data_IF_873233673971
#
_entry.id   IF_873233673971
#
_cell.length_a   1.000
_cell.length_b   1.000
_cell.length_c   1.000
_cell.angle_alpha   90.00
_cell.angle_beta   90.00
_cell.angle_gamma   90.00
#
_symmetry.space_group_name_H-M   'P 1'
#
loop_
_entity.id
_entity.type
_entity.pdbx_description
1 polymer ?
#
# COMPACT_ATOMS: atom_id res chain seq x y z
N UNK A 1 -10.78 9.10 -18.77
CA UNK A 1 -9.81 8.28 -18.06
C UNK A 1 -9.60 9.09 -16.77
N UNK A 2 -9.56 8.26 -15.54
CA UNK A 2 -8.65 8.10 -14.67
C UNK A 2 -6.84 8.45 -14.40
N UNK A 3 -6.61 9.69 -14.25
CA UNK A 3 -5.06 9.86 -13.78
C UNK A 3 -5.02 9.53 -12.02
N UNK A 4 -3.94 9.37 -12.28
CA UNK A 4 -3.08 8.98 -10.19
C UNK A 4 -1.76 10.13 -10.35
N UNK A 5 -1.45 10.45 -9.39
CA UNK A 5 -0.11 10.59 -9.44
C UNK A 5 0.24 9.51 -8.35
N UNK A 6 1.63 9.12 -8.57
CA UNK A 6 2.68 8.39 -7.62
C UNK A 6 3.64 9.50 -7.14
N UNK A 7 4.30 9.87 -6.39
CA UNK A 7 5.06 10.19 -5.30
C UNK A 7 6.56 9.83 -4.64
N UNK A 8 7.48 10.14 -4.65
CA UNK A 8 8.17 9.09 -4.36
C UNK A 8 9.57 9.86 -3.19
N UNK A 9 8.62 11.00 -2.73
CA UNK A 9 9.54 12.35 -2.32
C UNK A 9 11.12 12.32 -2.28
N UNK A 10 10.98 12.23 -3.99
CA UNK A 10 12.37 12.59 -4.31
C UNK A 10 13.14 13.91 -3.69
N UNK A 11 14.16 13.60 -2.99
CA UNK A 11 15.15 13.84 -2.98
C UNK A 11 15.73 14.85 -4.11
N UNK A 12 16.13 16.38 -3.71
CA UNK A 12 16.56 17.20 -5.29
C UNK A 12 18.05 17.96 -4.21
N UNK A 13 19.23 17.91 -4.92
CA UNK A 13 20.51 18.32 -4.69
C UNK A 13 20.27 20.07 -4.31
N UNK A 14 20.70 20.07 -2.73
CA UNK A 14 20.37 21.70 -2.33
C UNK A 14 18.78 21.82 -1.50
N UNK A 15 18.14 20.55 -1.89
CA UNK A 15 17.03 20.93 -1.06
C UNK A 15 16.97 19.40 0.33
N UNK A 16 16.69 20.20 1.94
CA UNK A 16 16.93 19.98 2.99
C UNK A 16 15.24 18.15 2.65
N UNK A 17 15.76 17.76 3.24
CA UNK A 17 14.89 16.13 3.34
C UNK A 17 13.61 16.44 3.86
N UNK A 18 13.37 17.53 5.07
CA UNK A 18 12.40 18.28 5.86
C UNK A 18 11.29 19.19 4.74
N UNK A 19 12.33 19.49 3.36
CA UNK A 19 11.60 20.77 2.31
C UNK A 19 10.87 19.91 1.78
N UNK A 20 11.29 18.61 1.03
CA UNK A 20 11.05 17.56 0.07
C UNK A 20 9.63 16.60 0.55
N UNK A 21 9.89 16.45 2.07
CA UNK A 21 8.93 15.80 2.32
C UNK A 21 7.22 16.78 2.41
N UNK A 22 7.59 18.33 2.74
CA UNK A 22 6.61 19.34 2.66
C UNK A 22 5.79 18.94 1.85
N UNK A 23 6.90 19.33 0.37
CA UNK A 23 6.59 19.72 -0.90
C UNK A 23 5.55 18.29 -1.14
N UNK A 24 5.97 17.30 -1.11
CA UNK A 24 5.31 15.87 -1.24
C UNK A 24 3.58 16.47 -0.48
N UNK A 25 3.95 17.17 0.09
CA UNK A 25 2.12 17.29 0.67
C UNK A 25 1.63 18.32 0.07
N UNK A 26 2.38 19.51 -0.48
CA UNK A 26 1.48 20.80 -0.78
C UNK A 26 1.54 19.82 -2.63
N UNK A 27 2.18 18.98 -3.42
CA UNK A 27 1.87 18.41 -4.31
C UNK A 27 0.85 17.43 -4.72
N UNK A 28 0.14 16.90 -3.08
CA UNK A 28 -1.10 16.37 -3.47
C UNK A 28 -1.94 17.53 -2.99
N UNK A 29 -2.07 18.69 -2.54
CA UNK A 29 -3.35 19.42 -2.37
C UNK A 29 -2.99 20.21 -3.92
N UNK A 30 -2.27 20.16 -4.94
CA UNK A 30 -2.01 20.52 -6.18
C UNK A 30 -2.62 19.52 -7.23
N UNK A 31 -2.54 18.21 -6.73
CA UNK A 31 -2.84 17.26 -7.46
C UNK A 31 -4.47 17.15 -7.52
N UNK A 32 -5.07 17.61 -6.16
CA UNK A 32 -6.55 17.41 -5.99
C UNK A 32 -7.55 18.36 -6.64
N UNK A 33 -6.56 19.70 -6.69
CA UNK A 33 -7.24 21.19 -7.23
C UNK A 33 -6.86 20.61 -8.87
N UNK A 34 -6.22 19.98 -9.73
CA UNK A 34 -6.06 19.99 -10.79
C UNK A 34 -6.74 18.12 -11.32
N UNK A 35 -7.85 17.52 -10.22
CA UNK A 35 -8.85 17.02 -10.55
C UNK A 35 -8.17 15.17 -10.21
N UNK A 36 -6.71 14.99 -10.59
CA UNK A 36 -6.44 13.81 -10.15
C UNK A 36 -7.11 12.73 -8.99
N UNK A 37 -6.97 11.48 -9.73
CA UNK A 37 -8.18 11.13 -8.95
C UNK A 37 -8.08 10.14 -7.58
N UNK A 38 -6.34 9.87 -7.41
CA UNK A 38 -5.49 9.55 -6.67
C UNK A 38 -3.77 10.08 -6.46
N UNK A 39 -3.34 10.23 -5.15
CA UNK A 39 -2.27 10.63 -4.73
C UNK A 39 -1.63 9.26 -4.21
N UNK A 40 -0.79 9.10 -4.68
CA UNK A 40 -0.23 7.42 -3.66
C UNK A 40 1.78 7.80 -3.58
N UNK A 41 2.08 7.57 -2.22
CA UNK A 41 3.37 7.25 -1.28
C UNK A 41 3.75 6.15 -1.92
N UNK A 42 5.13 6.14 -1.93
CA UNK A 42 6.18 5.03 -1.85
C UNK A 42 6.99 5.00 -0.53
N UNK A 43 7.07 3.70 -0.46
CA UNK A 43 8.03 3.62 1.29
C UNK A 43 9.19 2.74 0.39
N UNK A 44 10.35 3.38 0.66
CA UNK A 44 11.94 2.86 0.63
C UNK A 44 12.57 3.11 1.60
N UNK A 45 13.69 2.21 1.85
CA UNK A 45 14.64 2.45 3.22
C UNK A 45 15.82 2.71 2.72
N UNK A 46 16.83 3.27 3.53
CA UNK A 46 18.29 3.69 2.86
C UNK A 46 18.73 3.59 1.64
N UNK A 47 17.84 4.74 0.97
CA UNK A 47 18.33 4.92 -0.14
C UNK A 47 18.59 7.07 -0.47
N UNK A 48 19.30 7.02 -0.75
CA UNK A 48 20.01 8.40 -0.52
C UNK A 48 19.09 9.32 -1.28
N UNK A 49 18.22 9.06 -2.23
CA UNK A 49 17.31 10.07 -3.20
C UNK A 49 15.92 9.59 -3.08
N UNK A 50 15.57 8.93 -1.74
CA UNK A 50 13.98 9.06 -1.58
C UNK A 50 13.94 9.61 0.24
N UNK A 51 13.30 9.88 0.04
CA UNK A 51 13.02 10.65 1.65
C UNK A 51 11.50 10.33 2.44
N UNK A 52 10.70 8.90 0.96
CA UNK A 52 9.40 8.78 1.27
C UNK A 52 9.38 7.61 2.36
N UNK A 53 10.01 7.23 3.37
CA UNK A 53 10.05 6.00 4.52
C UNK A 53 8.84 5.29 5.31
N UNK A 54 8.01 6.34 5.37
CA UNK A 54 7.00 5.91 5.88
C UNK A 54 5.60 6.99 5.23
N UNK A 55 4.62 5.66 3.96
CA UNK A 55 3.81 6.23 4.02
C UNK A 55 2.67 6.31 4.83
N UNK A 56 2.45 5.58 5.65
CA UNK A 56 1.16 5.97 6.63
C UNK A 56 1.21 7.38 7.29
N UNK A 57 2.43 7.67 7.76
CA UNK A 57 2.69 9.39 8.00
C UNK A 57 2.70 10.66 7.65
N UNK A 58 3.05 10.19 6.00
CA UNK A 58 2.65 11.63 4.56
C UNK A 58 1.20 11.07 4.19
N UNK A 59 0.56 10.31 4.22
CA UNK A 59 -0.39 10.15 4.30
C UNK A 59 -2.14 10.74 5.36
N UNK A 60 -1.30 10.63 6.64
CA UNK A 60 -2.19 11.40 7.47
C UNK A 60 -1.68 12.48 7.50
N UNK A 61 -0.29 13.06 7.07
CA UNK A 61 -0.40 14.87 7.02
C UNK A 61 -1.47 15.31 5.39
N UNK A 62 -1.29 14.64 4.59
CA UNK A 62 -2.15 14.85 3.32
C UNK A 62 -3.29 14.76 3.76
N UNK A 63 -3.63 13.95 4.45
CA UNK A 63 -5.49 13.80 4.45
C UNK A 63 -5.92 15.06 5.37
N UNK A 64 -4.92 15.67 6.30
CA UNK A 64 -5.47 17.41 6.86
C UNK A 64 -5.46 18.47 5.77
N UNK A 65 -4.97 18.35 4.46
CA UNK A 65 -4.99 19.16 3.27
C UNK A 65 -5.55 19.06 2.29
N UNK A 66 -6.43 17.74 1.95
CA UNK A 66 -7.30 17.20 1.21
C UNK A 66 -8.43 17.08 1.88
N UNK A 67 -9.90 16.70 0.55
CA UNK A 67 -11.33 16.40 0.92
C UNK A 67 -11.60 15.82 0.26
N UNK A 68 -11.08 15.19 -1.21
CA UNK A 68 -11.93 14.70 -1.91
C UNK A 68 -10.86 13.30 -2.73
N UNK A 69 -9.62 13.99 -2.94
CA UNK A 69 -8.28 12.74 -3.47
C UNK A 69 -8.43 11.74 -2.81
N UNK A 70 -7.74 10.84 -3.18
CA UNK A 70 -7.78 9.41 -3.03
C UNK A 70 -6.55 9.19 -2.30
N UNK A 71 -5.66 9.06 -1.28
CA UNK A 71 -5.02 8.86 -0.38
C UNK A 71 -4.09 7.57 -0.19
N UNK A 72 -3.10 7.04 -1.17
CA UNK A 72 -2.66 5.68 -0.90
C UNK A 72 -1.36 5.53 -0.93
N UNK A 73 -0.65 4.20 0.00
CA UNK A 73 0.52 3.80 -0.19
C UNK A 73 1.26 3.24 -1.50
N UNK A 74 1.89 3.03 -2.04
CA UNK A 74 2.48 2.29 -2.89
C UNK A 74 3.82 1.76 -2.98
N UNK A 75 4.49 0.63 -2.21
CA UNK A 75 3.11 0.49 -1.04
C UNK A 75 3.92 0.17 -0.15
N UNK A 76 2.64 -0.48 1.10
CA UNK A 76 3.71 -0.69 2.48
C UNK A 76 4.44 -1.94 1.80
N UNK A 77 5.60 -2.11 2.49
CA UNK A 77 6.36 -3.69 2.31
C UNK A 77 6.06 -4.45 3.46
N UNK A 78 4.93 -5.37 3.30
CA UNK A 78 4.17 -5.55 4.44
C UNK A 78 5.07 -7.00 4.75
N UNK A 79 5.93 -7.58 4.39
CA UNK A 79 6.89 -8.34 5.21
C UNK A 79 7.98 -7.66 6.31
N UNK A 80 8.03 -6.41 6.45
CA UNK A 80 8.81 -5.72 7.23
C UNK A 80 8.06 -5.33 8.78
N UNK A 81 6.35 -5.81 8.73
CA UNK A 81 5.50 -5.75 9.81
C UNK A 81 4.56 -6.55 10.21
N UNK A 82 4.23 -6.59 11.39
CA UNK A 82 3.04 -7.11 11.71
C UNK A 82 1.84 -6.59 10.97
N UNK A 83 0.89 -7.81 10.59
CA UNK A 83 -0.09 -7.22 9.29
C UNK A 83 -1.58 -6.64 10.65
N UNK A 84 -1.40 -7.00 11.76
CA UNK A 84 -2.41 -5.94 12.80
C UNK A 84 -2.27 -4.85 12.89
N UNK A 85 -0.33 -4.71 13.31
CA UNK A 85 -0.13 -2.75 13.10
C UNK A 85 -0.51 -2.00 12.10
N UNK A 86 -0.28 -2.83 10.60
CA UNK A 86 -0.65 -1.80 9.49
C UNK A 86 -1.66 -1.66 9.51
N UNK A 87 -2.89 -3.00 10.24
CA UNK A 87 -3.98 -2.92 9.78
C UNK A 87 -4.52 -1.33 10.76
N UNK A 88 -4.08 -1.49 11.95
CA UNK A 88 -4.58 -0.51 12.83
C UNK A 88 -4.37 1.13 12.32
N UNK A 89 -2.96 0.64 11.71
CA UNK A 89 -2.10 2.07 10.86
C UNK A 89 -3.20 2.64 9.94
N UNK A 90 -3.90 2.05 8.99
CA UNK A 90 -4.79 2.28 8.27
C UNK A 90 -6.22 2.08 8.41
N UNK A 91 -6.74 1.72 9.82
CA UNK A 91 -8.30 2.23 10.56
C UNK A 91 -8.27 3.47 10.81
N UNK A 92 -6.87 4.06 11.29
CA UNK A 92 -6.93 5.24 11.90
C UNK A 92 -6.24 6.41 10.42
N UNK A 93 -6.10 5.73 9.50
CA UNK A 93 -6.34 6.69 8.24
C UNK A 93 -7.81 6.70 7.83
N UNK A 94 -8.49 5.70 7.65
CA UNK A 94 -9.71 5.87 7.19
C UNK A 94 -10.66 6.41 8.10
N UNK A 95 -10.56 6.74 9.09
CA UNK A 95 -10.90 7.21 10.46
C UNK A 95 -10.95 8.98 10.27
N UNK A 96 -9.33 9.69 9.73
CA UNK A 96 -9.01 10.90 9.31
C UNK A 96 -9.65 10.99 8.34
N UNK A 97 -9.86 10.03 7.03
CA UNK A 97 -10.42 10.48 5.78
C UNK A 97 -11.49 9.66 5.04
N UNK A 98 -12.27 9.45 5.75
CA UNK A 98 -13.54 8.39 5.36
C UNK A 98 -13.49 8.33 4.24
N UNK A 99 -13.52 6.85 3.37
CA UNK A 99 -14.02 6.63 2.19
C UNK A 99 -12.69 6.51 0.89
N UNK A 100 -11.67 7.58 1.41
CA UNK A 100 -10.45 8.06 0.71
C UNK A 100 -9.16 7.23 1.14
N UNK A 101 -8.97 6.18 1.79
CA UNK A 101 -8.28 5.24 1.95
C UNK A 101 -7.69 4.23 1.05
N UNK A 102 -6.23 4.19 0.13
CA UNK A 102 -5.90 2.71 -0.46
C UNK A 102 -4.77 2.22 -0.04
N UNK A 103 -4.92 1.44 0.45
CA UNK A 103 -3.58 0.49 1.29
C UNK A 103 -3.31 -0.81 -0.06
N UNK A 104 -2.20 -0.20 -0.70
CA UNK A 104 -1.02 -0.58 -1.74
C UNK A 104 0.32 -1.80 -0.91
N UNK A 105 -0.08 -2.85 -1.16
CA UNK A 105 0.21 -3.84 -0.56
C UNK A 105 1.77 -4.18 -1.46
N UNK A 106 3.55 -4.12 -0.98
CA UNK A 106 4.17 -5.02 -1.73
C UNK A 106 5.04 -5.96 -0.97
N UNK A 107 5.75 -7.09 -1.83
CA UNK A 107 5.95 -8.01 -1.20
C UNK A 107 8.13 -7.82 -1.27
N UNK A 108 7.94 -6.82 -1.92
CA UNK A 108 9.66 -6.09 -2.57
C UNK A 108 10.22 -5.83 -1.00
N UNK A 109 11.38 -5.89 -0.81
CA UNK A 109 12.18 -5.17 0.55
C UNK A 109 12.33 -3.94 0.57
N UNK A 110 11.93 -3.13 -0.53
CA UNK A 110 12.15 -1.61 -0.89
C UNK A 110 13.30 -1.04 -0.12
N UNK A 111 14.40 -2.19 -0.62
CA UNK A 111 15.88 -1.76 0.33
C UNK A 111 16.74 -2.83 -0.18
N UNK A 112 17.82 -2.85 0.90
CA UNK A 112 18.77 -3.89 0.45
C UNK A 112 19.19 -4.72 1.75
N UNK A 113 19.08 -5.92 1.99
CA UNK A 113 19.25 -6.81 2.49
C UNK A 113 19.60 -6.36 4.00
N UNK A 114 20.50 -5.79 4.29
CA UNK A 114 20.78 -5.18 5.48
C UNK A 114 19.45 -4.70 6.04
N UNK A 115 19.21 -3.19 5.72
CA UNK A 115 18.02 -2.67 5.52
C UNK A 115 17.28 -3.71 6.05
N UNK A 116 16.94 -4.81 5.38
CA UNK A 116 15.52 -5.53 5.22
C UNK A 116 15.68 -6.18 6.66
N UNK A 117 17.09 -6.45 7.03
CA UNK A 117 16.99 -7.38 8.25
C UNK A 117 17.33 -6.63 9.51
N UNK A 118 17.49 -5.00 9.44
CA UNK A 118 17.55 -3.79 10.70
C UNK A 118 15.78 -3.65 10.71
N UNK A 119 15.07 -4.04 9.58
CA UNK A 119 13.20 -3.41 9.54
C UNK A 119 12.58 -4.76 10.49
N UNK A 120 12.76 -5.60 9.72
CA UNK A 120 12.46 -6.81 10.44
C UNK A 120 13.67 -8.38 10.24
N UNK A 121 14.32 -8.87 11.65
CA UNK A 121 14.77 -9.99 11.25
C UNK A 121 14.27 -11.20 10.20
N UNK A 122 12.77 -11.43 10.36
CA UNK A 122 12.14 -12.25 10.09
C UNK A 122 11.35 -12.40 8.59
N UNK A 123 12.34 -10.40 7.97
CA UNK A 123 11.38 -10.43 6.42
C UNK A 123 11.09 -11.53 5.34
N UNK A 124 12.43 -12.04 5.90
CA UNK A 124 12.40 -13.64 4.61
C UNK A 124 11.14 -14.67 4.20
N UNK A 125 11.12 -14.62 5.95
CA UNK A 125 9.83 -15.88 6.39
C UNK A 125 8.27 -15.52 6.47
N UNK A 126 8.47 -13.90 6.89
CA UNK A 126 7.43 -13.50 6.39
C UNK A 126 7.07 -13.15 5.20
N UNK A 127 8.30 -12.76 4.66
CA UNK A 127 7.82 -12.96 2.43
C UNK A 127 7.18 -14.52 2.17
N UNK A 128 7.72 -15.21 2.80
CA UNK A 128 7.39 -16.55 2.19
C UNK A 128 6.02 -17.01 2.89
N UNK A 129 5.48 -16.28 3.45
CA UNK A 129 4.15 -16.25 4.59
C UNK A 129 3.16 -15.00 3.75
N UNK A 130 3.31 -14.17 2.73
CA UNK A 130 2.64 -13.15 2.29
C UNK A 130 1.59 -13.43 2.05
N UNK A 131 1.13 -14.65 2.03
CA UNK A 131 -0.29 -14.30 1.50
C UNK A 131 -1.12 -14.88 2.75
N UNK A 132 -0.66 -15.88 3.61
CA UNK A 132 -1.36 -15.78 5.05
C UNK A 132 -1.54 -14.21 5.75
N UNK A 133 -0.16 -13.50 5.42
CA UNK A 133 -0.12 -12.26 6.28
C UNK A 133 -1.45 -10.89 5.39
N UNK A 134 -1.12 -11.67 3.84
CA UNK A 134 -2.44 -10.39 3.43
C UNK A 134 -3.80 -10.40 3.57
N UNK A 135 -3.98 -11.90 3.85
CA UNK A 135 -5.74 -12.48 4.19
C UNK A 135 -5.66 -11.93 5.52
N UNK A 136 -4.65 -11.75 6.82
CA UNK A 136 -4.88 -11.71 8.07
C UNK A 136 -5.16 -10.06 7.96
N UNK A 137 -4.48 -9.32 7.35
CA UNK A 137 -4.32 -7.91 6.72
C UNK A 137 -5.73 -7.72 6.71
N UNK A 138 -6.30 -8.44 5.44
CA UNK A 138 -7.57 -8.20 5.00
C UNK A 138 -8.86 -7.77 5.96
N UNK A 139 -8.85 -9.26 6.74
CA UNK A 139 -9.67 -9.24 7.79
C UNK A 139 -9.70 -8.24 8.61
N UNK A 140 -8.29 -8.00 9.49
CA UNK A 140 -8.41 -7.21 10.29
C UNK A 140 -8.95 -5.55 9.77
N UNK A 141 -8.20 -5.09 8.41
CA UNK A 141 -8.42 -3.90 7.88
C UNK A 141 -10.31 -3.37 7.59
N UNK A 142 -10.77 -5.16 6.91
CA UNK A 142 -12.02 -5.14 6.82
C UNK A 142 -12.93 -4.80 7.82
N UNK A 143 -12.36 -5.09 8.80
CA UNK A 143 -13.46 -6.02 10.45
C UNK A 143 -14.19 -6.90 10.44
N UNK A 144 -13.93 -8.17 9.10
CA UNK A 144 -14.15 -9.45 8.86
C UNK A 144 -13.55 -10.13 10.46
N UNK A 145 -14.34 -11.51 10.57
CA UNK A 145 -13.84 -12.36 11.91
C UNK A 145 -12.63 -12.96 11.00
N UNK A 146 -11.77 -13.37 11.71
CA UNK A 146 -10.88 -14.62 11.60
C UNK A 146 -11.36 -15.69 11.23
N UNK A 147 -10.73 -16.75 11.07
CA UNK A 147 -11.15 -18.25 10.62
C UNK A 147 -11.22 -18.39 12.29
N UNK A 148 -12.48 -19.21 12.39
CA UNK A 148 -12.35 -20.03 14.08
C UNK A 148 -11.72 -21.32 14.40
N UNK A 149 -10.28 -21.41 13.34
CA UNK A 149 -9.22 -21.85 13.96
C UNK A 149 -7.94 -20.96 14.19
N UNK A 150 -8.21 -19.87 13.57
CA UNK A 150 -7.02 -18.67 13.76
C UNK A 150 -6.77 -18.46 15.43
N UNK A 151 -5.49 -18.77 15.47
CA UNK A 151 -5.09 -18.11 16.95
C UNK A 151 -5.26 -17.17 17.16
N UNK A 152 -5.35 -16.08 16.48
CA UNK A 152 -5.66 -14.29 16.95
C UNK A 152 -7.21 -14.38 16.19
N UNK A 153 -8.16 -15.05 16.84
CA UNK A 153 -9.64 -15.36 15.88
C UNK A 153 -10.55 -14.07 16.88
N UNK A 154 -9.64 -13.31 18.14
CA UNK A 154 -10.44 -12.26 19.32
C UNK A 154 -9.85 -11.35 19.14
N UNK A 155 -9.04 -11.30 18.34
CA UNK A 155 -8.11 -9.85 17.72
C UNK A 155 -8.58 -9.17 16.76
N UNK A 156 -9.53 -7.91 17.27
CA UNK A 156 -10.30 -7.16 16.57
C UNK A 156 -8.74 -5.48 16.40
N UNK A 157 -8.92 -5.02 15.29
CA UNK A 157 -8.09 -4.03 14.78
C UNK A 157 -8.94 -2.57 15.04
N UNK A 158 -8.35 -2.00 15.69
CA UNK A 158 -8.92 -0.35 16.10
C UNK A 158 -8.22 0.57 15.63
N UNK A 159 -8.93 2.31 15.25
CA UNK A 159 -10.19 2.13 15.90
C UNK A 159 -11.38 1.19 14.59
N UNK A 160 -12.59 0.95 15.54
CA UNK A 160 -13.13 0.20 13.95
C UNK A 160 -14.13 1.54 13.55
N UNK A 161 -14.18 1.48 12.40
CA UNK A 161 -15.08 2.19 11.31
C UNK A 161 -16.27 1.89 10.30
N UNK A 162 -16.98 2.96 9.94
CA UNK A 162 -17.95 2.31 8.93
C UNK A 162 -17.58 2.19 7.57
N UNK A 163 -16.60 2.70 7.20
CA UNK A 163 -15.79 2.16 5.91
C UNK A 163 -14.56 1.55 6.13
N UNK A 164 -14.09 0.96 5.01
CA UNK A 164 -12.20 0.12 4.94
C UNK A 164 -12.22 0.61 3.74
N UNK A 165 -10.18 0.95 4.26
CA UNK A 165 -9.09 1.07 2.70
C UNK A 165 -9.57 0.17 1.92
N UNK A 166 -9.76 0.67 0.86
CA UNK A 166 -9.37 -0.07 -0.37
C UNK A 166 -7.44 -0.58 -0.76
N UNK A 167 -8.25 -1.94 -0.65
CA UNK A 167 -6.59 -2.49 -0.90
C UNK A 167 -6.42 -3.13 -2.19
N UNK A 168 -5.22 -2.98 -2.36
CA UNK A 168 -4.52 -3.21 -3.75
C UNK A 168 -2.88 -3.79 -3.34
N UNK A 169 -3.01 -4.50 -4.36
CA UNK A 169 -1.53 -5.39 -4.75
C UNK A 169 -1.01 -4.35 -5.42
N UNK A 170 0.47 -4.32 -5.67
CA UNK A 170 1.45 -3.37 -5.97
C UNK A 170 2.29 -4.48 -6.58
N UNK A 171 3.05 -5.05 -7.57
CA UNK A 171 4.08 -5.54 -8.13
C UNK A 171 4.94 -5.31 -9.79
N UNK A 172 6.02 -6.17 -9.83
CA UNK A 172 6.17 -6.24 -11.28
C UNK A 172 6.04 -8.14 -11.83
N UNK A 173 5.44 -8.71 -11.19
CA UNK A 173 5.43 -10.35 -11.58
C UNK A 173 3.94 -10.89 -11.67
N UNK A 174 4.39 -12.25 -11.62
CA UNK A 174 3.11 -12.92 -12.15
C UNK A 174 2.83 -13.35 -10.67
N UNK A 175 4.07 -13.17 -9.82
CA UNK A 175 3.50 -13.83 -7.87
C UNK A 175 2.57 -12.61 -7.80
N UNK A 176 2.87 -11.04 -7.79
CA UNK A 176 1.92 -10.51 -7.34
C UNK A 176 0.46 -10.11 -8.01
N UNK A 177 0.12 -10.50 -9.16
CA UNK A 177 -0.66 -10.94 -10.11
C UNK A 177 -1.55 -12.17 -10.04
N UNK A 178 -0.92 -12.72 -9.29
CA UNK A 178 -1.80 -14.15 -9.16
C UNK A 178 -1.91 -13.91 -7.23
N UNK A 179 -1.37 -13.73 -6.67
CA UNK A 179 -1.98 -13.08 -5.15
C UNK A 179 -3.21 -11.91 -5.38
N UNK A 180 -3.23 -11.44 -6.34
CA UNK A 180 -4.30 -10.25 -6.33
C UNK A 180 -5.39 -10.72 -6.78
N UNK A 181 -5.91 -11.81 -8.00
CA UNK A 181 -6.08 -12.53 -8.64
C UNK A 181 -7.10 -13.29 -7.30
N UNK A 182 -6.15 -14.52 -6.89
CA UNK A 182 -6.46 -15.51 -5.65
C UNK A 182 -7.17 -14.67 -4.84
N UNK A 183 -7.26 -13.48 -4.16
CA UNK A 183 -8.14 -12.25 -3.16
C UNK A 183 -9.28 -11.63 -3.93
N UNK A 184 -9.40 -11.52 -4.83
CA UNK A 184 -9.79 -10.29 -5.64
C UNK A 184 -10.03 -9.27 -5.47
N UNK A 185 -8.70 -8.73 -5.00
CA UNK A 185 -8.21 -7.41 -4.94
C UNK A 185 -7.95 -6.98 -5.98
N UNK A 186 -7.66 -5.44 -6.31
CA UNK A 186 -7.22 -5.05 -7.43
C UNK A 186 -5.41 -4.78 -7.16
N UNK A 187 -5.17 -4.93 -8.65
CA UNK A 187 -4.27 -5.35 -9.08
C UNK A 187 -3.25 -3.98 -9.57
N UNK A 188 -2.01 -3.17 -9.49
CA UNK A 188 -1.65 -2.39 -9.92
C UNK A 188 -0.04 -2.84 -10.41
N UNK A 189 0.30 -2.22 -11.27
CA UNK A 189 1.26 -3.16 -12.54
C UNK A 189 2.55 -1.58 -12.24
N UNK A 190 3.71 -2.54 -11.53
CA UNK A 190 4.89 -0.85 -11.44
C UNK A 190 5.52 -1.20 -13.00
N UNK A 191 5.16 -0.40 -13.89
CA UNK A 191 5.55 -0.19 -15.37
C UNK A 191 7.28 0.18 -15.20
N UNK A 192 7.02 1.08 -14.71
CA UNK A 192 8.58 2.13 -14.47
C UNK A 192 9.64 1.31 -13.31
N UNK A 193 9.67 0.37 -12.80
CA UNK A 193 10.61 -0.56 -12.63
C UNK A 193 11.60 -1.30 -13.52
N UNK A 194 10.19 -1.80 -14.61
CA UNK A 194 10.54 -2.92 -15.77
C UNK A 194 10.86 -2.51 -17.27
N UNK A 195 10.55 -1.13 -17.02
CA UNK A 195 10.11 -0.67 -18.40
C UNK A 195 9.05 -1.36 -18.87
N UNK A 196 8.27 -1.80 -18.61
CA UNK A 196 7.07 -3.23 -19.30
C UNK A 196 7.12 -4.24 -19.12
N UNK A 197 8.47 -4.42 -18.83
CA UNK A 197 9.03 -5.78 -19.07
C UNK A 197 7.75 -7.10 -18.35
N UNK A 198 6.98 -7.43 -18.74
CA UNK A 198 6.21 -9.06 -17.98
C UNK A 198 4.61 -8.45 -18.08
N UNK A 199 4.65 -7.23 -18.66
CA UNK A 199 3.59 -6.17 -17.64
C UNK A 199 2.15 -6.89 -18.29
N UNK A 200 2.31 -7.46 -19.99
CA UNK A 200 1.42 -8.24 -20.81
C UNK A 200 1.09 -9.21 -19.75
N UNK A 201 1.93 -10.46 -19.96
CA UNK A 201 1.79 -11.47 -18.89
C UNK A 201 1.06 -11.88 -17.38
N UNK A 202 1.43 -10.41 -16.76
CA UNK A 202 0.85 -10.23 -15.15
C UNK A 202 -0.61 -9.68 -15.23
N UNK A 203 -1.29 -9.22 -16.73
CA UNK A 203 -2.50 -8.79 -16.43
C UNK A 203 -2.99 -9.68 -17.17
N UNK A 204 -2.74 -10.46 -17.85
CA UNK A 204 -3.58 -11.65 -18.44
C UNK A 204 -3.68 -12.85 -17.50
N UNK A 205 -2.33 -13.24 -16.66
CA UNK A 205 -2.65 -14.33 -15.38
C UNK A 205 -3.76 -13.54 -14.45
N UNK A 206 -3.65 -12.58 -13.81
CA UNK A 206 -4.66 -11.45 -12.93
C UNK A 206 -6.04 -11.56 -13.62
N UNK A 207 -6.12 -11.59 -14.96
CA UNK A 207 -7.49 -11.41 -15.73
C UNK A 207 -8.35 -12.82 -15.81
N UNK A 208 -7.36 -13.87 -16.02
CA UNK A 208 -7.91 -15.23 -16.15
C UNK A 208 -8.26 -16.30 -14.80
N UNK A 209 -7.17 -15.26 -13.94
CA UNK A 209 -7.90 -16.20 -12.69
C UNK A 209 -8.45 -15.66 -11.16
N UNK A 210 -8.85 -14.33 -12.12
CA UNK A 210 -9.32 -13.34 -10.77
C UNK A 210 -10.83 -13.72 -10.18
N UNK A 211 -10.67 -13.70 -8.90
CA UNK A 211 -11.47 -14.26 -8.14
C UNK A 211 -12.37 -13.28 -7.38
N UNK A 212 -13.43 -12.73 -8.18
CA UNK A 212 -14.48 -11.81 -8.12
C UNK A 212 -15.06 -11.78 -5.85
N UNK A 213 -14.25 -10.77 -5.69
CA UNK A 213 -14.85 -10.46 -3.88
C UNK A 213 -16.14 -9.78 -3.85
N UNK A 214 -17.03 -9.94 -2.86
CA UNK A 214 -17.99 -9.23 -2.39
C UNK A 214 -17.34 -7.28 -2.81
N UNK A 215 -16.36 -7.13 -2.00
CA UNK A 215 -16.26 -5.52 -2.67
C UNK A 215 -15.80 -5.46 -4.06
N UNK A 216 -15.59 -6.34 -4.74
CA UNK A 216 -14.80 -6.24 -5.77
C UNK A 216 -15.17 -7.35 -7.22
N UNK A 217 -17.01 -7.11 -7.47
CA UNK A 217 -17.13 -8.42 -8.01
C UNK A 217 -16.96 -8.66 -9.31
N UNK A 218 -15.92 -7.10 -9.94
CA UNK A 218 -15.31 -7.05 -11.53
C UNK A 218 -14.46 -6.18 -11.38
#
# INVERSE_FOLDING_TARGET
MKLSVLAQSTAADGVPAAQTLRDTVELAVFAEELGYHRFWVSEHHNHPAINGTAPEILMAAISQRTSRIRLGSAGVMLPHYAPLKVAEQFRVLESLAPGRIDLGLGRAPGGDGLTSMALNPNAHEDANNFPSNVRDLMAWVSGDPLPSSHPFKSIVAHPETNTAPEIWMLGTSDYGASVAAHFGIPYCFAHFITDGQGVKQALTLYRDNYQPSERFPK
#
